data_IF_271158647828
#
_entry.id   IF_271158647828
#
_cell.length_a   1.000
_cell.length_b   1.000
_cell.length_c   1.000
_cell.angle_alpha   90.00
_cell.angle_beta   90.00
_cell.angle_gamma   90.00
#
_symmetry.space_group_name_H-M   'P 1'
#
loop_
_entity.id
_entity.type
_entity.pdbx_description
1 polymer ?
#
# COMPACT_ATOMS: atom_id res chain seq x y z
N UNK A 1 -47.14 -6.66 23.73
CA UNK A 1 -46.55 -7.51 24.50
C UNK A 1 -45.58 -7.40 23.40
N UNK A 2 -44.22 -6.40 23.03
CA UNK A 2 -43.60 -5.93 21.57
C UNK A 2 -42.99 -6.94 21.81
N UNK A 3 -42.10 -8.09 21.63
CA UNK A 3 -41.13 -8.64 21.45
C UNK A 3 -39.90 -7.72 20.95
N UNK A 4 -38.76 -6.98 22.11
CA UNK A 4 -38.08 -6.41 21.44
C UNK A 4 -37.23 -6.81 20.65
N UNK A 5 -37.07 -6.38 19.24
CA UNK A 5 -36.00 -6.84 18.34
C UNK A 5 -34.67 -6.89 18.72
N UNK A 6 -34.25 -8.26 19.43
CA UNK A 6 -32.89 -8.10 19.93
C UNK A 6 -31.22 -7.65 18.64
N UNK A 7 -31.12 -6.21 18.89
CA UNK A 7 -30.15 -6.08 17.68
C UNK A 7 -28.67 -6.89 18.10
N UNK A 8 -27.94 -7.12 17.09
CA UNK A 8 -26.88 -7.42 17.09
C UNK A 8 -25.75 -6.75 18.50
N UNK A 9 -26.04 -5.33 18.34
CA UNK A 9 -25.56 -4.71 19.36
C UNK A 9 -25.58 -4.74 20.82
N UNK A 10 -26.73 -5.02 20.88
CA UNK A 10 -28.22 -4.85 22.09
C UNK A 10 -27.17 -6.38 22.70
N UNK A 11 -26.92 -7.31 22.35
CA UNK A 11 -26.02 -8.91 22.00
C UNK A 11 -24.90 -8.74 22.99
N UNK A 12 -24.02 -7.67 22.07
CA UNK A 12 -22.60 -7.31 22.20
C UNK A 12 -22.61 -6.65 23.34
N UNK A 13 -23.43 -5.47 23.81
CA UNK A 13 -23.74 -4.78 25.14
C UNK A 13 -23.64 -5.11 26.04
N UNK A 14 -24.67 -6.39 26.36
CA UNK A 14 -25.39 -7.41 27.18
C UNK A 14 -23.74 -8.36 27.62
N UNK A 15 -23.35 -8.85 26.72
CA UNK A 15 -22.24 -9.47 26.88
C UNK A 15 -21.14 -8.89 27.65
N UNK A 16 -20.57 -7.05 27.07
CA UNK A 16 -19.42 -6.51 27.10
C UNK A 16 -19.75 -6.11 29.14
N UNK A 17 -20.94 -5.58 29.03
CA UNK A 17 -21.45 -5.27 30.59
C UNK A 17 -21.31 -6.52 31.28
N UNK A 18 -21.43 -7.60 30.89
CA UNK A 18 -21.10 -8.42 32.17
C UNK A 18 -19.27 -8.68 32.08
N UNK A 19 -18.64 -8.55 31.55
CA UNK A 19 -17.39 -8.49 31.24
C UNK A 19 -16.64 -7.31 32.48
N UNK A 20 -15.11 -8.58 32.83
CA UNK A 20 -14.39 -7.58 33.31
C UNK A 20 -13.74 -6.36 32.60
N UNK A 21 -13.53 -5.32 32.99
CA UNK A 21 -13.17 -4.06 32.44
C UNK A 21 -11.21 -4.71 32.51
N UNK A 22 -10.40 -4.03 31.18
CA UNK A 22 -9.55 -4.69 31.07
C UNK A 22 -9.18 -5.73 29.90
N UNK A 23 -7.79 -5.88 29.84
CA UNK A 23 -7.74 -7.04 28.76
C UNK A 23 -8.41 -8.12 28.47
N UNK A 24 -9.12 -8.24 26.84
CA UNK A 24 -9.76 -9.67 26.77
C UNK A 24 -8.69 -10.25 25.73
N UNK A 25 -8.18 -11.77 27.01
CA UNK A 25 -7.25 -12.44 25.70
C UNK A 25 -7.96 -13.52 25.11
N UNK A 26 -9.19 -13.92 25.11
CA UNK A 26 -9.82 -14.96 24.75
C UNK A 26 -10.81 -14.03 23.66
N UNK A 27 -10.95 -14.12 22.36
CA UNK A 27 -11.35 -13.20 21.57
C UNK A 27 -12.60 -14.30 21.10
N UNK A 28 -12.61 -15.47 21.48
CA UNK A 28 -13.66 -16.23 20.49
C UNK A 28 -15.29 -15.91 20.54
N UNK A 29 -15.67 -15.27 21.58
CA UNK A 29 -17.42 -14.87 21.63
C UNK A 29 -17.57 -13.76 21.34
N UNK A 30 -16.47 -12.60 21.53
CA UNK A 30 -16.23 -11.18 21.20
C UNK A 30 -16.55 -11.04 19.36
N UNK A 31 -15.77 -11.65 18.83
CA UNK A 31 -15.89 -11.37 17.41
C UNK A 31 -16.90 -11.59 16.86
N UNK A 32 -17.47 -12.90 17.19
CA UNK A 32 -18.65 -13.06 16.09
C UNK A 32 -20.00 -12.26 16.83
N UNK A 33 -19.73 -11.78 18.04
CA UNK A 33 -20.97 -11.22 18.04
C UNK A 33 -20.61 -9.23 17.76
N UNK A 34 -19.33 -9.12 17.72
CA UNK A 34 -19.33 -7.59 16.90
C UNK A 34 -19.45 -7.76 15.72
N UNK A 35 -19.40 -9.02 15.17
CA UNK A 35 -19.59 -9.22 13.78
C UNK A 35 -20.74 -8.55 13.03
N UNK A 36 -21.78 -9.61 13.84
CA UNK A 36 -23.29 -9.76 14.11
C UNK A 36 -23.32 -8.11 13.59
N UNK A 37 -22.58 -7.47 15.46
CA UNK A 37 -22.94 -6.01 15.69
C UNK A 37 -22.84 -4.88 14.82
N UNK A 38 -21.82 -5.19 13.49
CA UNK A 38 -21.30 -4.29 12.95
C UNK A 38 -21.94 -3.80 11.75
N UNK A 39 -23.20 -3.97 11.57
CA UNK A 39 -24.29 -3.19 10.58
C UNK A 39 -25.04 -2.56 11.57
N UNK A 40 -24.94 -2.62 12.63
CA UNK A 40 -25.43 -1.77 13.59
C UNK A 40 -25.06 -0.27 14.21
N UNK A 41 -23.91 -0.50 13.61
CA UNK A 41 -22.99 0.54 14.06
C UNK A 41 -23.25 1.83 13.01
N UNK A 42 -22.74 3.10 13.45
CA UNK A 42 -22.52 4.06 12.78
C UNK A 42 -21.31 4.63 12.83
N UNK A 43 -20.27 5.25 11.74
CA UNK A 43 -19.44 5.40 11.62
C UNK A 43 -18.33 5.33 10.54
N UNK A 44 -16.99 5.06 10.31
CA UNK A 44 -15.86 5.01 9.38
C UNK A 44 -15.58 3.92 9.86
N UNK A 45 -15.82 2.68 8.74
CA UNK A 45 -15.67 1.53 8.74
C UNK A 45 -14.41 1.23 7.74
N UNK A 46 -13.84 1.95 6.91
CA UNK A 46 -12.78 1.90 6.29
C UNK A 46 -12.10 0.51 5.76
N UNK A 47 -13.35 0.28 4.66
CA UNK A 47 -13.80 -0.64 3.97
C UNK A 47 -13.86 -1.84 4.73
N UNK A 48 -13.78 -1.88 5.69
CA UNK A 48 -13.71 -3.99 6.71
C UNK A 48 -15.06 -4.20 6.79
N UNK A 49 -14.83 -5.72 6.58
CA UNK A 49 -16.10 -6.61 6.87
C UNK A 49 -16.07 -7.02 7.89
N UNK A 50 -17.09 -7.38 8.41
CA UNK A 50 -17.29 -8.61 9.78
C UNK A 50 -16.51 -9.33 10.11
N UNK A 51 -16.72 -10.48 8.64
CA UNK A 51 -15.97 -11.38 8.74
C UNK A 51 -14.25 -11.39 8.61
N UNK A 52 -14.24 -10.37 8.74
CA UNK A 52 -12.55 -10.16 8.63
C UNK A 52 -11.70 -9.66 10.26
N UNK A 53 -12.78 -9.55 11.08
CA UNK A 53 -13.06 -9.69 12.90
C UNK A 53 -12.13 -11.16 13.37
N UNK A 54 -12.58 -12.09 12.91
CA UNK A 54 -12.31 -13.18 12.97
C UNK A 54 -11.11 -13.62 12.96
N UNK A 55 -10.09 -14.11 14.12
CA UNK A 55 -9.43 -14.14 14.39
C UNK A 55 -7.67 -13.34 13.81
N UNK A 56 -8.07 -12.32 13.71
CA UNK A 56 -7.95 -11.13 13.61
C UNK A 56 -7.91 -10.22 14.71
N UNK A 57 -8.85 -9.73 15.57
CA UNK A 57 -7.94 -8.92 16.89
C UNK A 57 -7.25 -9.08 17.39
N UNK A 58 -6.37 -8.05 17.60
CA UNK A 58 -5.04 -7.90 18.47
C UNK A 58 -5.06 -6.64 19.53
N UNK A 59 -4.81 -6.90 20.90
CA UNK A 59 -4.70 -6.26 22.01
C UNK A 59 -6.33 -5.77 22.45
N UNK A 60 -7.11 -6.61 22.14
CA UNK A 60 -8.23 -6.04 22.36
C UNK A 60 -8.62 -6.52 24.51
N UNK A 61 -8.99 -4.74 24.17
CA UNK A 61 -9.45 -3.96 25.91
C UNK A 61 -10.82 -3.35 25.84
N UNK A 62 -11.52 -4.27 26.85
CA UNK A 62 -13.11 -3.33 26.95
C UNK A 62 -12.59 -2.24 28.29
N UNK A 63 -12.89 -0.83 28.21
CA UNK A 63 -12.90 -0.08 28.75
C UNK A 63 -14.14 0.40 28.82
N UNK A 64 -15.09 0.14 29.66
CA UNK A 64 -16.03 0.77 29.26
C UNK A 64 -16.80 2.25 29.12
N UNK A 65 -17.45 2.33 27.94
CA UNK A 65 -17.96 1.99 27.28
C UNK A 65 -17.66 1.19 26.01
N UNK A 66 -16.29 1.75 25.93
CA UNK A 66 -15.30 1.60 24.93
C UNK A 66 -14.47 0.19 24.76
N UNK A 67 -14.95 -0.67 23.45
CA UNK A 67 -13.83 -1.62 23.26
C UNK A 67 -13.25 -1.62 21.84
N UNK A 68 -11.83 -1.63 22.41
CA UNK A 68 -10.84 -1.13 21.34
C UNK A 68 -9.56 -2.75 20.89
N UNK A 69 -9.53 -2.23 20.05
CA UNK A 69 -8.38 -3.29 18.79
C UNK A 69 -7.44 -3.13 18.25
N UNK A 70 -6.56 -4.13 17.68
CA UNK A 70 -5.68 -3.64 16.64
C UNK A 70 -6.16 -4.55 15.46
N UNK A 71 -6.17 -4.23 14.33
CA UNK A 71 -6.27 -5.31 12.88
C UNK A 71 -5.37 -4.80 11.96
N UNK A 72 -4.54 -5.73 11.91
CA UNK A 72 -3.44 -5.53 10.74
C UNK A 72 -4.40 -5.85 9.32
N UNK A 73 -4.02 -4.96 8.35
CA UNK A 73 -4.61 -4.91 6.90
C UNK A 73 -3.57 -4.94 6.23
N UNK A 74 -3.79 -5.98 4.82
CA UNK A 74 -3.04 -6.31 3.33
C UNK A 74 -3.79 -5.22 2.34
N UNK A 75 -4.23 -4.69 2.60
CA UNK A 75 -4.41 -3.92 0.83
C UNK A 75 -3.35 -3.59 0.45
N UNK A 76 -2.27 -3.12 0.73
CA UNK A 76 -0.78 -2.77 -0.14
C UNK A 76 -0.15 -3.63 -0.40
N UNK A 77 -0.27 -5.18 0.14
CA UNK A 77 0.39 -6.51 0.05
C UNK A 77 0.00 -6.97 -1.30
N UNK A 78 -1.43 -6.44 -1.16
CA UNK A 78 -1.56 -7.05 -2.94
C UNK A 78 -0.45 -6.41 -4.04
N UNK A 79 -0.29 -5.32 -3.76
CA UNK A 79 0.64 -4.71 -4.67
C UNK A 79 2.16 -4.77 -4.67
N UNK A 80 2.35 -5.92 -3.53
CA UNK A 80 3.55 -6.36 -2.96
C UNK A 80 4.58 -5.28 -2.10
N UNK A 81 3.79 -4.27 -1.60
CA UNK A 81 3.89 -3.97 -0.01
C UNK A 81 4.56 -4.90 1.13
N UNK A 82 5.54 -4.81 1.45
CA UNK A 82 5.99 -5.80 2.36
C UNK A 82 5.95 -5.35 4.16
N UNK A 83 4.84 -4.26 4.12
CA UNK A 83 4.58 -3.82 5.54
C UNK A 83 2.91 -4.22 5.31
N UNK A 84 2.14 -4.48 6.11
CA UNK A 84 0.62 -4.28 6.23
C UNK A 84 -0.08 -3.16 7.14
N UNK A 85 -0.56 -2.39 6.93
CA UNK A 85 -1.11 -1.19 7.49
C UNK A 85 -1.83 -1.89 9.05
N UNK A 86 -1.32 -1.24 10.29
CA UNK A 86 -2.33 -1.60 11.56
C UNK A 86 -3.31 -0.68 12.12
N UNK A 87 -4.44 -0.78 12.02
CA UNK A 87 -5.68 -0.16 12.31
C UNK A 87 -5.90 -0.03 13.78
N UNK A 88 -5.77 1.00 14.04
CA UNK A 88 -6.68 0.73 15.26
C UNK A 88 -8.39 1.34 15.54
N UNK A 89 -9.09 0.78 16.11
CA UNK A 89 -10.53 0.08 16.32
C UNK A 89 -10.89 0.56 18.10
N UNK A 90 -11.78 1.68 17.91
CA UNK A 90 -12.64 1.94 18.92
C UNK A 90 -14.05 1.51 18.74
N UNK A 91 -14.82 0.99 19.20
CA UNK A 91 -16.38 0.52 19.35
C UNK A 91 -16.92 1.38 20.48
N UNK A 92 -17.67 2.19 20.46
CA UNK A 92 -18.40 2.76 21.56
C UNK A 92 -19.71 2.02 21.87
N UNK A 93 -19.93 1.13 22.57
CA UNK A 93 -20.76 0.13 22.33
C UNK A 93 -22.35 0.92 23.05
N UNK A 94 -22.05 2.10 23.52
CA UNK A 94 -23.21 2.81 23.94
C UNK A 94 -24.15 3.52 22.89
N UNK A 95 -23.20 4.44 22.49
CA UNK A 95 -23.51 5.25 20.79
C UNK A 95 -23.63 4.39 19.43
N UNK A 96 -23.43 3.21 19.95
CA UNK A 96 -23.46 2.28 18.39
C UNK A 96 -22.46 2.82 17.81
N UNK A 97 -21.48 3.37 17.42
CA UNK A 97 -20.38 3.85 16.90
C UNK A 97 -18.84 2.91 16.88
N UNK A 98 -18.65 3.16 15.57
CA UNK A 98 -17.67 2.56 15.34
C UNK A 98 -16.45 3.76 14.65
N UNK A 99 -15.41 3.64 15.15
CA UNK A 99 -14.11 5.07 14.85
C UNK A 99 -12.77 4.35 14.23
N UNK A 100 -12.26 4.27 13.45
CA UNK A 100 -10.91 3.42 12.96
C UNK A 100 -9.89 4.56 12.63
N UNK A 101 -8.76 4.49 13.09
CA UNK A 101 -7.34 5.16 12.54
C UNK A 101 -6.10 4.63 12.22
N UNK A 102 -5.65 4.55 11.25
CA UNK A 102 -3.91 3.95 11.04
C UNK A 102 -3.15 4.57 11.73
N UNK A 103 -2.84 3.54 12.39
CA UNK A 103 -1.95 3.34 13.48
C UNK A 103 -0.18 2.57 13.24
N UNK A 104 0.06 3.50 12.22
CA UNK A 104 1.16 2.86 11.59
C UNK A 104 1.12 1.63 10.61
N UNK A 105 2.54 0.98 10.73
CA UNK A 105 2.81 -0.67 9.78
C UNK A 105 3.34 -1.80 10.81
N UNK A 106 3.00 -3.14 10.42
CA UNK A 106 3.71 -3.79 10.69
C UNK A 106 4.64 -4.51 9.58
N UNK A 107 6.30 -4.89 9.91
CA UNK A 107 6.88 -5.15 8.74
C UNK A 107 6.53 -6.95 8.31
N UNK A 108 5.79 -7.32 7.11
CA UNK A 108 5.88 -8.95 6.76
C UNK A 108 6.98 -9.54 6.69
N UNK A 109 7.96 -9.13 5.78
CA UNK A 109 8.63 -9.59 5.10
C UNK A 109 9.80 -8.32 4.83
N UNK A 110 11.30 -8.86 4.41
CA UNK A 110 12.63 -7.78 4.84
C UNK A 110 12.41 -6.80 3.44
N UNK A 111 12.72 -5.58 3.53
CA UNK A 111 12.88 -4.46 2.52
C UNK A 111 14.13 -4.77 1.61
N UNK A 112 13.08 -5.20 0.44
CA UNK A 112 13.99 -4.97 -0.69
C UNK A 112 15.28 -3.95 -0.77
N UNK A 113 16.39 -4.25 -1.12
CA UNK A 113 17.65 -3.26 -1.35
C UNK A 113 17.42 -2.06 -1.86
N UNK A 114 17.64 -1.03 -1.65
CA UNK A 114 17.90 0.30 -1.90
C UNK A 114 19.11 0.13 -3.55
N UNK A 115 18.43 0.28 -5.15
CA UNK A 115 19.01 0.95 -6.17
C UNK A 115 19.40 2.03 -6.46
N UNK A 116 20.54 2.36 -6.93
CA UNK A 116 21.04 3.59 -6.79
C UNK A 116 20.97 3.38 -8.48
N UNK A 117 20.56 4.28 -9.15
CA UNK A 117 19.98 4.16 -10.33
C UNK A 117 20.93 5.14 -11.09
N UNK A 118 21.79 5.82 -10.67
CA UNK A 118 22.65 7.19 -11.46
C UNK A 118 23.84 6.35 -11.96
N UNK A 119 24.49 5.23 -11.69
CA UNK A 119 25.18 4.48 -12.92
C UNK A 119 24.89 4.03 -13.79
N UNK A 120 23.35 3.37 -13.64
CA UNK A 120 22.89 2.93 -15.02
C UNK A 120 22.31 3.84 -15.67
N UNK A 121 21.85 5.15 -15.59
CA UNK A 121 21.60 6.02 -16.02
C UNK A 121 22.90 6.70 -16.77
N UNK A 122 23.93 6.80 -16.08
CA UNK A 122 25.01 7.73 -16.94
C UNK A 122 25.36 6.40 -18.31
N UNK A 123 25.67 4.65 -17.75
CA UNK A 123 26.06 4.17 -19.02
C UNK A 123 24.75 4.26 -20.31
N UNK A 124 23.66 4.20 -19.73
CA UNK A 124 23.10 4.29 -20.61
C UNK A 124 22.97 5.73 -21.60
N UNK A 125 23.07 6.80 -20.64
CA UNK A 125 23.08 7.75 -21.61
C UNK A 125 24.64 7.96 -22.53
N UNK A 126 25.50 7.47 -22.41
CA UNK A 126 26.49 7.36 -22.74
C UNK A 126 26.87 6.10 -24.01
N UNK A 127 25.79 5.13 -24.02
CA UNK A 127 25.50 4.43 -25.13
C UNK A 127 24.47 5.39 -25.80
N UNK A 128 23.71 6.31 -25.58
CA UNK A 128 22.66 6.89 -26.80
C UNK A 128 23.86 8.29 -27.18
N UNK A 129 24.27 8.50 -26.66
CA UNK A 129 25.25 10.01 -26.91
C UNK A 129 26.43 9.36 -27.84
N UNK A 130 27.12 8.00 -27.93
CA UNK A 130 27.79 7.65 -28.81
C UNK A 130 27.02 6.41 -29.84
N UNK A 131 26.03 6.69 -29.66
CA UNK A 131 25.52 6.00 -30.60
C UNK A 131 25.82 4.34 -30.89
N UNK A 132 25.85 3.70 -29.50
CA UNK A 132 26.23 2.37 -29.45
C UNK A 132 25.16 1.58 -29.71
N UNK A 133 25.73 0.35 -30.20
CA UNK A 133 24.93 -0.79 -30.61
C UNK A 133 24.89 -1.82 -29.35
N UNK A 134 23.77 -1.04 -28.46
CA UNK A 134 23.52 -1.36 -27.23
C UNK A 134 22.04 -2.40 -26.66
N UNK A 135 22.11 -3.34 -26.14
CA UNK A 135 20.68 -4.13 -26.28
C UNK A 135 19.58 -3.64 -25.66
N UNK A 136 19.75 -2.73 -24.60
CA UNK A 136 18.61 -2.16 -24.10
C UNK A 136 18.47 -0.74 -24.91
N UNK A 137 18.81 -0.71 -26.27
CA UNK A 137 18.57 0.30 -27.05
C UNK A 137 17.72 -0.20 -27.81
N UNK A 138 16.59 0.96 -29.25
CA UNK A 138 16.32 0.14 -30.34
C UNK A 138 16.50 1.80 -30.68
N UNK A 139 17.15 1.61 -31.82
CA UNK A 139 17.57 3.40 -32.44
C UNK A 139 16.08 3.02 -33.68
N UNK A 140 15.58 4.06 -33.84
CA UNK A 140 14.50 4.28 -35.02
C UNK A 140 14.96 5.35 -36.40
N UNK A 141 15.90 5.95 -35.93
CA UNK A 141 16.97 6.57 -36.61
C UNK A 141 17.59 6.86 -35.87
N UNK A 142 18.55 7.81 -36.87
CA UNK A 142 19.86 8.23 -35.55
C UNK A 142 19.49 9.20 -35.02
N UNK A 143 18.12 10.12 -35.12
CA UNK A 143 18.05 10.98 -34.37
C UNK A 143 17.22 10.53 -33.09
N UNK A 144 16.53 9.45 -32.91
CA UNK A 144 15.56 8.91 -32.54
C UNK A 144 16.22 7.82 -31.89
N UNK A 145 15.94 7.08 -30.46
CA UNK A 145 15.95 6.09 -29.59
C UNK A 145 14.92 5.79 -28.81
N UNK A 146 14.91 4.79 -28.68
CA UNK A 146 13.90 3.89 -27.62
C UNK A 146 14.40 3.18 -26.73
N UNK A 147 14.37 3.10 -25.06
CA UNK A 147 15.41 2.58 -24.29
C UNK A 147 14.12 1.51 -23.61
N UNK A 148 14.27 0.17 -24.21
CA UNK A 148 13.91 -0.93 -23.29
C UNK A 148 14.33 -1.24 -22.41
N UNK A 149 12.82 -0.55 -21.39
CA UNK A 149 12.90 -0.29 -19.67
C UNK A 149 13.28 -1.70 -19.49
N UNK A 150 12.47 -2.19 -20.44
CA UNK A 150 11.96 -4.02 -19.41
C UNK A 150 13.11 -4.76 -19.16
N UNK A 151 14.71 -4.44 -20.46
CA UNK A 151 15.47 -5.08 -20.57
C UNK A 151 16.60 -4.72 -18.78
N UNK A 152 16.39 -3.42 -18.77
CA UNK A 152 17.28 -2.52 -17.59
C UNK A 152 16.25 -3.09 -15.93
N UNK A 153 14.86 -2.91 -16.12
CA UNK A 153 14.16 -3.53 -14.99
C UNK A 153 13.50 -4.76 -15.34
N UNK A 154 13.94 -6.05 -15.80
CA UNK A 154 13.31 -7.10 -15.85
C UNK A 154 11.97 -7.41 -15.04
N UNK A 155 10.76 -8.03 -15.30
CA UNK A 155 10.14 -8.15 -14.92
C UNK A 155 10.21 -9.33 -13.77
N UNK A 156 9.90 -9.10 -12.40
CA UNK A 156 10.52 -9.80 -11.50
C UNK A 156 11.42 -9.83 -10.74
N UNK A 157 12.41 -8.62 -11.36
CA UNK A 157 13.67 -8.34 -10.21
C UNK A 157 12.89 -7.56 -8.77
N UNK A 158 11.73 -7.07 -9.13
CA UNK A 158 11.04 -6.43 -8.05
C UNK A 158 9.99 -6.68 -8.16
N UNK A 159 9.02 -6.20 -6.67
CA UNK A 159 7.83 -6.25 -6.69
C UNK A 159 7.11 -4.66 -7.62
N UNK A 160 5.91 -4.91 -8.01
CA UNK A 160 5.16 -4.29 -9.07
C UNK A 160 5.47 -2.80 -8.65
N UNK A 161 5.30 -2.27 -7.25
CA UNK A 161 5.35 -0.66 -7.02
C UNK A 161 6.22 -0.29 -6.95
N UNK A 162 7.43 -1.03 -6.25
CA UNK A 162 9.13 -0.66 -6.34
C UNK A 162 9.91 -0.38 -7.67
N UNK A 163 9.29 -1.77 -8.78
CA UNK A 163 9.92 -1.95 -10.41
C UNK A 163 9.05 -0.49 -11.02
N UNK A 164 7.79 -0.11 -10.22
CA UNK A 164 7.61 1.25 -11.10
C UNK A 164 8.16 2.69 -11.04
N UNK A 165 8.57 2.73 -9.26
CA UNK A 165 8.86 3.90 -8.78
C UNK A 165 10.61 3.80 -9.18
N UNK A 166 11.34 2.53 -9.60
CA UNK A 166 12.45 2.24 -9.85
C UNK A 166 12.84 2.80 -11.42
N UNK A 167 11.49 2.47 -12.37
CA UNK A 167 11.44 2.85 -13.65
C UNK A 167 11.67 4.90 -13.95
N UNK A 168 10.49 4.61 -13.07
CA UNK A 168 10.16 5.89 -13.04
C UNK A 168 11.27 6.88 -12.26
N UNK A 169 12.20 6.78 -11.53
CA UNK A 169 13.32 7.05 -10.86
C UNK A 169 14.80 7.58 -12.07
N UNK A 170 14.28 6.21 -13.10
CA UNK A 170 15.16 6.20 -13.64
C UNK A 170 15.17 7.13 -15.43
N UNK A 171 13.87 6.74 -15.59
CA UNK A 171 13.60 7.92 -16.39
C UNK A 171 13.55 9.27 -16.59
N UNK A 172 13.39 9.69 -15.06
CA UNK A 172 13.56 11.28 -14.92
C UNK A 172 14.84 11.22 -14.85
N UNK A 173 15.94 10.84 -14.44
CA UNK A 173 17.32 10.79 -14.36
C UNK A 173 17.80 10.98 -15.85
N UNK A 174 16.95 9.63 -16.26
CA UNK A 174 18.01 9.75 -17.77
C UNK A 174 17.80 11.34 -18.87
N UNK A 175 16.42 11.66 -18.72
CA UNK A 175 15.71 12.36 -19.46
C UNK A 175 16.88 14.22 -19.29
N UNK A 176 16.84 14.21 -17.96
CA UNK A 176 17.83 15.25 -17.26
C UNK A 176 19.38 15.19 -17.97
N UNK A 177 19.44 13.96 -17.53
CA UNK A 177 21.29 13.96 -18.45
C UNK A 177 21.14 13.98 -19.80
N UNK A 178 20.47 13.90 -20.43
CA UNK A 178 20.57 13.33 -21.86
C UNK A 178 20.34 14.97 -22.38
N UNK A 179 18.87 15.83 -21.76
CA UNK A 179 18.97 17.12 -21.67
C UNK A 179 20.23 18.44 -21.85
N UNK A 180 20.90 17.73 -21.25
CA UNK A 180 22.34 18.45 -21.32
C UNK A 180 23.06 18.12 -22.44
N UNK A 181 22.65 17.24 -23.51
CA UNK A 181 23.30 17.05 -24.42
C UNK A 181 22.55 16.98 -25.81
N UNK A 182 21.52 17.79 -25.40
CA UNK A 182 20.46 18.35 -26.83
C UNK A 182 19.27 16.69 -27.22
N UNK A 183 19.55 15.72 -26.13
CA UNK A 183 18.22 15.13 -26.11
C UNK A 183 17.31 15.12 -25.39
N UNK A 184 16.24 15.42 -25.86
CA UNK A 184 14.91 15.46 -25.49
C UNK A 184 13.96 14.50 -25.54
N UNK A 185 13.32 14.48 -24.44
CA UNK A 185 12.26 13.01 -23.70
C UNK A 185 11.01 13.64 -24.79
N UNK A 186 10.98 12.75 -25.79
CA UNK A 186 9.68 12.78 -27.13
C UNK A 186 7.96 11.87 -26.74
N UNK A 187 8.48 10.83 -25.90
CA UNK A 187 7.60 9.73 -25.27
C UNK A 187 8.43 8.84 -23.90
N UNK A 188 7.25 7.85 -23.81
CA UNK A 188 7.24 6.75 -22.89
C UNK A 188 8.98 6.37 -23.34
N UNK A 189 9.73 6.27 -23.00
CA UNK A 189 11.04 6.15 -23.29
C UNK A 189 11.68 6.78 -24.16
N UNK A 190 11.21 7.61 -25.06
CA UNK A 190 11.66 8.12 -26.09
C UNK A 190 12.13 8.99 -26.60
N UNK A 191 13.57 9.02 -27.18
CA UNK A 191 14.48 10.31 -26.85
C UNK A 191 15.22 10.35 -28.00
N UNK A 192 14.36 12.36 -28.61
CA UNK A 192 14.91 12.65 -30.21
C UNK A 192 16.29 13.81 -30.05
N UNK A 193 17.19 13.60 -30.87
CA UNK A 193 18.09 14.48 -30.37
C UNK A 193 17.58 15.76 -31.19
N UNK A 194 17.66 17.03 -30.29
CA UNK A 194 17.35 18.11 -30.93
C UNK A 194 18.34 19.19 -30.97
N UNK A 195 18.41 20.14 -32.14
CA UNK A 195 19.69 20.78 -31.79
C UNK A 195 19.14 22.08 -31.29
N UNK A 196 20.31 21.98 -29.76
CA UNK A 196 20.01 23.27 -28.94
C UNK A 196 20.16 24.58 -29.91
N UNK A 197 18.96 25.35 -29.61
CA UNK A 197 19.16 26.97 -30.10
C UNK A 197 20.12 27.40 -28.74
N UNK A 198 21.29 27.82 -29.60
CA UNK A 198 22.32 28.51 -28.49
C UNK A 198 21.57 29.99 -28.18
#
# INVERSE_FOLDING_TARGET
MDAVETTGLTELKNFLGHSTPGEITDTSEIEPLLAVAWNDLAGDFGGMRPDKLFGRMEDVTWTPPLLTFRIERHGATVMGSSRAEMQAWTIDVEKGTACCEAKGYRQLSPRQPPLDVKPLVDEVAAAIVNHADEPRLKWVDQETVRVKIGLIFSKGSAVKMTLAGRRKRFQMALAERLATKGWVQVGANKYQLREILG
#
